data_IF_094078938913
#
_entry.id   IF_094078938913
#
_cell.length_a   1.000
_cell.length_b   1.000
_cell.length_c   1.000
_cell.angle_alpha   90.00
_cell.angle_beta   90.00
_cell.angle_gamma   90.00
#
_symmetry.space_group_name_H-M   'P 1'
#
loop_
_entity.id
_entity.type
_entity.pdbx_description
1 polymer ?
#
# COMPACT_ATOMS: atom_id res chain seq x y z
N UNK A 1 18.96 20.50 -32.17
CA UNK A 1 17.67 20.55 -31.08
C UNK A 1 17.26 19.19 -30.86
N UNK A 2 16.97 18.10 -31.41
CA UNK A 2 16.71 16.51 -31.39
C UNK A 2 17.46 16.00 -30.24
N UNK A 3 18.79 15.85 -30.26
CA UNK A 3 19.84 14.95 -29.51
C UNK A 3 19.96 15.71 -27.93
N UNK A 4 19.29 17.09 -27.86
CA UNK A 4 19.19 17.97 -26.28
C UNK A 4 18.21 17.18 -25.93
N UNK A 5 17.16 17.41 -26.24
CA UNK A 5 16.02 16.63 -25.78
C UNK A 5 15.77 15.04 -25.41
N UNK A 6 16.87 13.95 -26.51
CA UNK A 6 16.84 12.69 -25.88
C UNK A 6 18.13 13.07 -24.61
N UNK A 7 18.84 14.03 -24.65
CA UNK A 7 19.63 13.85 -23.40
C UNK A 7 18.78 14.43 -22.15
N UNK A 8 17.91 15.25 -22.26
CA UNK A 8 17.49 16.28 -20.98
C UNK A 8 16.19 14.70 -20.69
N UNK A 9 15.29 14.14 -21.57
CA UNK A 9 15.14 12.85 -20.95
C UNK A 9 15.20 11.91 -20.59
N UNK A 10 16.48 11.47 -20.52
CA UNK A 10 17.43 10.33 -20.37
C UNK A 10 18.01 10.45 -18.91
N UNK A 11 18.22 11.96 -18.63
CA UNK A 11 18.63 12.60 -17.31
C UNK A 11 17.27 12.50 -16.28
N UNK A 12 15.92 12.63 -16.71
CA UNK A 12 14.50 12.70 -15.68
C UNK A 12 14.59 11.21 -15.93
N UNK A 13 15.08 10.38 -16.31
CA UNK A 13 14.60 8.47 -15.83
C UNK A 13 15.64 8.17 -14.98
N UNK A 14 17.11 8.85 -14.83
CA UNK A 14 17.89 7.90 -13.92
C UNK A 14 17.94 8.71 -12.02
N UNK A 15 16.55 9.21 -12.03
CA UNK A 15 16.16 9.41 -10.62
C UNK A 15 15.56 8.46 -9.97
N UNK A 16 14.96 7.28 -9.93
CA UNK A 16 14.21 6.67 -9.24
C UNK A 16 15.07 5.77 -8.47
N UNK A 17 15.28 5.86 -7.16
CA UNK A 17 15.51 4.78 -6.30
C UNK A 17 14.96 3.52 -6.11
N UNK A 18 14.87 2.26 -6.40
CA UNK A 18 14.50 1.05 -6.29
C UNK A 18 13.76 1.38 -4.48
N UNK A 19 12.22 1.06 -4.56
CA UNK A 19 11.44 1.22 -3.50
C UNK A 19 12.31 -0.06 -2.18
N UNK A 20 12.47 0.22 -0.87
CA UNK A 20 13.23 -0.67 -0.50
C UNK A 20 12.68 -1.95 -0.49
N UNK A 21 13.64 -3.37 -0.01
CA UNK A 21 13.35 -4.44 0.25
C UNK A 21 12.66 -4.56 1.71
N UNK A 22 11.91 -4.99 1.72
CA UNK A 22 10.93 -5.60 2.98
C UNK A 22 10.60 -6.86 3.04
N UNK A 23 11.47 -7.50 4.02
CA UNK A 23 11.03 -8.85 3.74
C UNK A 23 9.88 -9.11 4.71
N UNK A 24 8.75 -9.86 3.90
CA UNK A 24 7.18 -10.17 4.17
C UNK A 24 7.06 -11.69 4.46
N UNK A 25 6.69 -12.24 5.91
CA UNK A 25 6.12 -13.47 6.09
C UNK A 25 4.68 -13.43 5.51
N UNK A 26 4.40 -14.38 4.52
CA UNK A 26 2.81 -14.01 4.34
C UNK A 26 2.11 -15.60 4.74
N UNK A 27 1.38 -15.39 5.87
CA UNK A 27 0.46 -16.83 6.20
C UNK A 27 -1.00 -16.30 6.27
N UNK A 28 -1.80 -17.43 5.97
CA UNK A 28 -3.38 -17.76 6.01
C UNK A 28 -3.61 -18.51 7.21
N UNK A 29 -4.76 -17.49 7.84
CA UNK A 29 -4.99 -18.33 8.70
C UNK A 29 -6.16 -19.33 8.35
N UNK A 30 -6.85 -20.48 9.18
CA UNK A 30 -8.18 -21.02 9.04
C UNK A 30 -9.55 -20.10 8.87
N UNK A 31 -9.37 -19.45 9.46
CA UNK A 31 -10.58 -18.06 8.80
C UNK A 31 -10.84 -17.42 7.96
N UNK A 32 -9.44 -17.32 6.81
CA UNK A 32 -9.26 -16.97 6.00
C UNK A 32 -8.33 -15.65 5.62
N UNK A 33 -7.97 -14.93 7.12
CA UNK A 33 -7.18 -13.79 7.01
C UNK A 33 -5.49 -14.15 6.62
N UNK A 34 -5.41 -13.57 6.25
CA UNK A 34 -4.35 -13.20 5.47
C UNK A 34 -3.01 -12.42 6.29
N UNK A 35 -2.12 -12.78 6.87
CA UNK A 35 -1.32 -11.97 7.77
C UNK A 35 -0.30 -11.51 7.19
N UNK A 36 0.13 -10.27 6.63
CA UNK A 36 2.01 -10.32 6.47
C UNK A 36 2.46 -9.79 7.76
N UNK A 37 3.64 -10.83 8.22
CA UNK A 37 4.68 -10.11 9.09
C UNK A 37 5.90 -9.63 8.73
N UNK A 38 5.75 -8.47 8.56
CA UNK A 38 7.52 -7.98 8.76
C UNK A 38 8.47 -7.70 10.20
N UNK A 39 9.33 -8.71 10.17
CA UNK A 39 10.29 -8.37 11.55
C UNK A 39 11.12 -7.48 11.48
N UNK A 40 11.41 -5.84 12.51
CA UNK A 40 12.39 -5.43 12.31
C UNK A 40 12.68 -5.16 14.00
N UNK A 41 14.34 -5.83 14.06
CA UNK A 41 14.50 -5.27 15.88
C UNK A 41 14.62 -4.27 16.25
N UNK A 42 15.25 -3.34 15.50
CA UNK A 42 15.86 -2.09 15.75
C UNK A 42 15.09 -1.62 16.98
N UNK A 43 13.66 -1.80 17.54
CA UNK A 43 12.86 -1.26 18.83
C UNK A 43 12.59 -1.82 18.96
N UNK A 44 11.80 -2.24 20.34
CA UNK A 44 10.96 -2.55 21.01
C UNK A 44 9.46 -2.32 20.97
N UNK A 45 8.79 -2.08 19.29
CA UNK A 45 7.65 -1.53 18.87
C UNK A 45 7.23 -2.32 17.93
N UNK A 46 5.86 -2.42 18.24
CA UNK A 46 5.15 -3.41 17.06
C UNK A 46 4.19 -2.38 16.65
N UNK A 47 3.67 -2.09 15.24
CA UNK A 47 2.92 -1.39 14.24
C UNK A 47 1.67 -2.70 13.69
N UNK A 48 0.60 -2.55 13.64
CA UNK A 48 -0.26 -3.59 13.63
C UNK A 48 -1.41 -2.78 12.33
N UNK A 49 -1.93 -3.34 11.48
CA UNK A 49 -2.87 -2.56 10.35
C UNK A 49 -3.82 -3.69 10.33
N UNK A 50 -4.89 -3.31 9.98
CA UNK A 50 -5.85 -4.03 9.47
C UNK A 50 -6.58 -3.66 8.07
N UNK A 51 -6.40 -4.41 7.27
CA UNK A 51 -6.96 -3.90 5.98
C UNK A 51 -8.31 -4.62 5.73
N UNK A 52 -9.03 -3.93 5.15
CA UNK A 52 -10.62 -4.56 4.63
C UNK A 52 -10.46 -4.61 3.62
N UNK A 53 -10.36 -5.47 2.28
CA UNK A 53 -10.72 -4.87 0.97
C UNK A 53 -12.12 -4.73 0.72
N UNK A 54 -12.36 -3.58 0.99
CA UNK A 54 -13.44 -2.91 1.24
C UNK A 54 -13.17 -1.33 1.02
N UNK A 55 -14.43 -0.68 0.25
CA UNK A 55 -13.86 0.80 -0.05
C UNK A 55 -15.05 1.66 -0.83
N UNK A 56 -15.05 2.99 -1.30
CA UNK A 56 -16.30 3.39 -1.49
C UNK A 56 -16.31 2.53 -3.08
N UNK A 57 -15.79 2.09 -3.88
CA UNK A 57 -15.61 1.08 -5.22
C UNK A 57 -17.05 0.46 -4.83
N UNK A 58 -17.12 -0.10 -3.86
CA UNK A 58 -18.48 -1.52 -3.64
C UNK A 58 -19.77 -0.76 -3.19
N UNK A 59 -19.70 0.81 -2.92
CA UNK A 59 -20.79 1.52 -3.00
C UNK A 59 -22.25 1.49 -3.75
N UNK A 60 -23.27 1.23 -3.20
CA UNK A 60 -24.31 1.26 -4.04
C UNK A 60 -24.94 2.50 -4.24
N UNK A 61 -25.54 2.37 -5.18
CA UNK A 61 -26.37 4.09 -6.06
C UNK A 61 -27.04 4.49 -4.95
N UNK A 62 -26.91 5.65 -4.64
CA UNK A 62 -28.23 6.03 -3.62
C UNK A 62 -27.52 5.83 -2.19
N UNK A 63 -26.40 4.81 -2.00
CA UNK A 63 -25.89 4.97 -0.66
C UNK A 63 -24.12 5.04 -0.45
N UNK A 64 -24.36 6.22 -1.11
CA UNK A 64 -22.55 6.53 -1.15
C UNK A 64 -22.37 7.11 0.62
N UNK A 65 -20.54 7.24 0.32
CA UNK A 65 -20.07 7.22 1.52
C UNK A 65 -20.42 6.26 2.94
N UNK A 66 -20.64 5.24 2.94
CA UNK A 66 -21.11 4.13 3.97
C UNK A 66 -19.59 3.68 4.30
N UNK A 67 -18.36 3.29 3.45
CA UNK A 67 -17.76 3.08 3.66
C UNK A 67 -16.81 4.12 4.79
N UNK A 68 -17.09 5.52 4.06
CA UNK A 68 -16.23 6.67 5.24
C UNK A 68 -17.20 6.42 6.41
N UNK A 69 -17.97 6.46 6.74
CA UNK A 69 -19.03 6.13 7.79
C UNK A 69 -18.58 5.18 8.64
N UNK A 70 -18.54 3.84 8.26
CA UNK A 70 -18.11 2.76 9.13
C UNK A 70 -16.60 2.91 9.65
N UNK A 71 -15.65 3.18 8.91
CA UNK A 71 -14.16 4.03 9.12
C UNK A 71 -14.18 4.61 10.60
N UNK A 72 -15.35 5.81 10.30
CA UNK A 72 -15.45 7.13 11.65
C UNK A 72 -15.73 6.55 13.06
N UNK A 73 -16.76 5.33 12.82
CA UNK A 73 -17.51 4.41 13.74
C UNK A 73 -16.87 3.46 14.80
N UNK A 74 -15.99 2.93 13.82
CA UNK A 74 -14.77 2.05 14.63
C UNK A 74 -13.76 2.72 15.45
#
# INVERSE_FOLDING_TARGET
MSCLVLALLALLSLGAAPPPKVDVETVQLDNGLTVLLSRDDRLPVVAVEIRYMVGSLHEREGRSGFAHLFEHLM
#
